data_IF_040673570820
#
_entry.id   IF_040673570820
#
_cell.length_a   1.000
_cell.length_b   1.000
_cell.length_c   1.000
_cell.angle_alpha   90.00
_cell.angle_beta   90.00
_cell.angle_gamma   90.00
#
_symmetry.space_group_name_H-M   'P 1'
#
loop_
_entity.id
_entity.type
_entity.pdbx_description
1 polymer ?
#
# COMPACT_ATOMS: atom_id res chain seq x y z
N UNK A 1 8.39 16.65 11.71
CA UNK A 1 9.05 15.20 11.75
C UNK A 1 10.45 15.22 11.16
N UNK A 2 10.25 15.22 9.69
CA UNK A 2 11.50 15.00 8.73
C UNK A 2 12.65 15.70 8.78
N UNK A 3 12.73 17.28 9.24
CA UNK A 3 13.75 17.70 8.98
C UNK A 3 15.06 17.57 10.40
N UNK A 4 14.12 17.03 11.79
CA UNK A 4 14.53 16.58 12.74
C UNK A 4 15.48 15.72 12.65
N UNK A 5 14.33 14.44 11.86
CA UNK A 5 15.47 13.63 11.57
C UNK A 5 16.48 13.25 10.69
N UNK A 6 16.30 14.10 9.59
CA UNK A 6 17.33 14.22 8.88
C UNK A 6 18.57 14.53 9.27
N UNK A 7 18.50 16.05 10.51
CA UNK A 7 19.52 16.72 11.18
C UNK A 7 19.98 15.81 11.90
N UNK A 8 19.08 14.87 12.90
CA UNK A 8 19.76 13.24 13.74
C UNK A 8 20.61 12.74 12.67
N UNK A 9 20.29 12.13 11.89
CA UNK A 9 20.69 11.21 10.93
C UNK A 9 22.21 11.85 10.50
N UNK A 10 22.41 12.94 10.33
CA UNK A 10 23.69 13.78 10.04
C UNK A 10 24.59 13.77 11.30
N UNK A 11 24.05 13.97 12.35
CA UNK A 11 24.89 14.19 13.54
C UNK A 11 25.38 13.11 14.32
N UNK A 12 25.23 11.76 13.79
CA UNK A 12 25.41 10.48 14.37
C UNK A 12 26.86 10.34 13.87
N UNK A 13 27.31 10.49 12.41
CA UNK A 13 27.55 10.37 10.52
C UNK A 13 29.48 10.99 11.41
N UNK A 14 29.26 11.95 11.83
CA UNK A 14 30.65 12.79 11.98
C UNK A 14 31.79 12.07 12.33
N UNK A 15 32.09 10.72 12.92
CA UNK A 15 33.02 11.14 13.15
C UNK A 15 33.91 9.26 12.98
N UNK A 16 33.35 8.60 11.51
CA UNK A 16 33.69 7.14 11.48
C UNK A 16 34.11 7.49 10.29
N UNK A 17 34.21 8.48 8.98
CA UNK A 17 34.57 7.73 7.37
C UNK A 17 33.46 7.11 6.84
N UNK A 18 32.51 6.20 7.35
CA UNK A 18 31.56 5.31 7.04
C UNK A 18 29.88 6.47 6.45
N UNK A 19 30.23 7.58 7.40
CA UNK A 19 29.43 8.44 7.17
C UNK A 19 28.07 7.99 6.12
N UNK A 20 29.07 7.83 4.91
CA UNK A 20 27.82 7.82 3.87
C UNK A 20 26.53 6.81 3.98
N UNK A 21 27.21 5.69 4.34
CA UNK A 21 26.68 4.25 4.60
C UNK A 21 25.41 4.67 5.13
N UNK A 22 25.17 5.65 6.42
CA UNK A 22 24.13 5.93 7.20
C UNK A 22 23.21 7.34 6.34
N UNK A 23 23.85 7.98 5.68
CA UNK A 23 23.40 8.85 5.61
C UNK A 23 22.61 8.72 4.40
N UNK A 24 23.00 7.71 3.15
CA UNK A 24 22.66 7.73 1.72
C UNK A 24 21.25 6.84 1.64
N UNK A 25 20.79 6.33 2.68
CA UNK A 25 19.51 5.22 3.23
C UNK A 25 18.79 6.67 3.85
N UNK A 26 18.93 6.98 4.51
CA UNK A 26 18.22 8.24 5.65
C UNK A 26 17.41 9.36 4.17
N UNK A 27 18.25 9.62 3.77
CA UNK A 27 17.84 10.54 2.23
C UNK A 27 17.51 10.07 1.64
N UNK A 28 17.27 8.27 0.88
CA UNK A 28 16.63 8.20 -0.06
C UNK A 28 15.49 7.23 0.85
N UNK A 29 14.98 7.26 2.09
CA UNK A 29 13.78 7.42 2.64
C UNK A 29 13.14 8.40 2.82
N UNK A 30 14.06 9.73 3.02
CA UNK A 30 12.74 11.36 3.20
C UNK A 30 12.46 11.39 1.70
N UNK A 31 13.23 11.50 0.88
CA UNK A 31 12.97 11.66 -0.44
C UNK A 31 11.63 10.87 -0.86
N UNK A 32 11.86 9.63 -0.78
CA UNK A 32 10.74 8.43 -0.97
C UNK A 32 9.66 9.37 0.28
N UNK A 33 9.43 9.45 0.91
CA UNK A 33 8.38 10.03 2.31
C UNK A 33 7.81 11.47 1.54
N UNK A 34 8.78 12.34 0.72
CA UNK A 34 8.31 13.45 0.53
C UNK A 34 7.41 13.61 -1.20
N UNK A 35 7.98 12.68 -1.80
CA UNK A 35 7.47 12.22 -3.42
C UNK A 35 6.06 11.87 -3.29
N UNK A 36 6.58 10.71 -2.48
CA UNK A 36 5.25 9.56 -2.56
C UNK A 36 4.12 9.63 -1.58
N UNK A 37 4.59 10.31 -0.21
CA UNK A 37 3.97 10.25 0.66
C UNK A 37 3.04 8.63 0.82
N UNK A 38 3.78 7.75 0.97
CA UNK A 38 3.76 7.02 1.37
C UNK A 38 2.23 6.77 2.84
N UNK A 39 2.66 7.69 3.38
CA UNK A 39 1.78 7.25 5.15
C UNK A 39 0.27 8.25 4.69
N UNK A 40 0.26 8.95 3.86
CA UNK A 40 -1.04 9.27 3.03
C UNK A 40 -1.65 8.11 2.17
N UNK A 41 -1.31 7.66 1.44
CA UNK A 41 -1.69 6.49 0.31
C UNK A 41 -2.22 5.37 1.05
N UNK A 42 -1.44 4.94 2.22
CA UNK A 42 -1.65 3.88 3.61
C UNK A 42 -3.27 4.15 4.05
N UNK A 43 -3.29 5.64 4.38
CA UNK A 43 -4.48 6.14 4.90
C UNK A 43 -5.55 6.19 4.81
N UNK A 44 -6.16 6.66 2.69
CA UNK A 44 -6.98 6.41 1.83
C UNK A 44 -6.86 4.92 1.97
N UNK A 45 -6.35 4.07 1.37
CA UNK A 45 -6.31 2.72 1.23
C UNK A 45 -7.44 1.66 2.55
N UNK A 46 -6.47 2.37 3.56
CA UNK A 46 -7.18 1.77 5.04
C UNK A 46 -8.69 2.26 5.12
N UNK A 47 -9.02 3.13 5.27
CA UNK A 47 -10.32 4.05 5.11
C UNK A 47 -11.25 3.62 4.06
N UNK A 48 -10.79 3.27 3.03
CA UNK A 48 -11.21 2.79 1.85
C UNK A 48 -12.18 1.39 1.55
N UNK A 49 -10.82 0.20 2.93
CA UNK A 49 -11.20 -0.80 2.62
C UNK A 49 -11.84 -1.19 4.12
N UNK A 50 -12.10 0.01 5.37
CA UNK A 50 -12.65 -0.18 5.42
C UNK A 50 -14.56 0.13 5.43
N UNK A 51 -14.50 0.78 4.32
CA UNK A 51 -15.74 0.95 3.87
C UNK A 51 -16.13 -0.07 3.14
N UNK A 52 -15.14 -0.59 2.27
CA UNK A 52 -15.73 -2.43 1.63
C UNK A 52 -16.23 -2.98 2.61
N UNK A 53 -15.82 -2.98 3.57
CA UNK A 53 -15.86 -4.30 4.97
C UNK A 53 -17.18 -3.97 4.99
N UNK A 54 -17.71 -2.47 5.78
CA UNK A 54 -18.95 -2.03 6.18
C UNK A 54 -19.93 -2.44 5.00
N UNK A 55 -19.72 -2.08 3.84
CA UNK A 55 -20.64 -2.45 2.80
C UNK A 55 -21.26 -4.36 2.61
N UNK A 56 -19.75 -4.82 3.15
CA UNK A 56 -19.82 -6.20 3.26
C UNK A 56 -20.71 -6.86 4.67
N UNK A 57 -20.58 -6.08 5.59
CA UNK A 57 -21.14 -6.68 6.74
C UNK A 57 -22.48 -6.22 6.82
N UNK A 58 -23.12 -4.99 6.16
CA UNK A 58 -24.44 -4.70 5.92
C UNK A 58 -25.21 -4.93 4.92
N UNK A 59 -24.15 -6.10 3.89
CA UNK A 59 -24.93 -6.84 2.84
C UNK A 59 -26.39 -7.70 2.97
N UNK A 60 -26.40 -8.06 4.07
CA UNK A 60 -27.81 -8.96 4.63
C UNK A 60 -29.02 -8.05 4.37
N UNK A 61 -28.62 -6.75 4.87
CA UNK A 61 -29.67 -5.65 5.15
C UNK A 61 -30.17 -4.94 4.13
N UNK A 62 -29.17 -5.38 3.15
CA UNK A 62 -29.06 -4.19 1.77
C UNK A 62 -29.98 -4.74 0.43
N UNK A 63 -30.58 -4.02 -0.46
CA UNK A 63 -31.62 -4.40 -1.50
C UNK A 63 -29.88 -4.48 -2.17
N UNK A 64 -29.83 -5.43 -3.56
CA UNK A 64 -29.39 -5.35 -4.51
C UNK A 64 -28.68 -3.83 -5.30
N UNK A 65 -30.04 -3.20 -5.41
CA UNK A 65 -29.65 -1.80 -6.41
C UNK A 65 -29.05 -0.84 -5.29
N UNK A 66 -29.41 -1.02 -4.34
CA UNK A 66 -28.54 -0.21 -3.00
C UNK A 66 -27.09 -0.99 -2.79
N UNK A 67 -26.93 -1.95 -3.34
CA UNK A 67 -25.50 -2.17 -3.05
C UNK A 67 -24.75 -1.80 -4.06
N UNK A 68 -25.66 -1.87 -5.47
CA UNK A 68 -24.92 -1.77 -6.43
C UNK A 68 -24.56 -0.04 -6.52
N UNK A 69 -25.46 0.51 -5.89
CA UNK A 69 -24.95 1.97 -6.13
C UNK A 69 -24.25 2.43 -4.79
N UNK A 70 -24.17 1.99 -3.89
CA UNK A 70 -22.86 2.25 -2.79
C UNK A 70 -21.58 2.05 -3.26
N UNK A 71 -21.54 0.65 -3.95
CA UNK A 71 -20.39 -0.02 -4.62
C UNK A 71 -20.00 0.95 -5.76
N UNK A 72 -21.42 1.63 -6.69
CA UNK A 72 -20.38 3.04 -7.83
C UNK A 72 -19.79 3.82 -7.25
N UNK A 73 -20.45 4.27 -6.22
CA UNK A 73 -19.90 5.26 -5.36
C UNK A 73 -18.18 5.40 -4.52
N UNK A 74 -18.06 4.19 -3.96
CA UNK A 74 -16.91 3.35 -3.36
C UNK A 74 -15.69 3.47 -5.19
N UNK A 75 -16.26 3.37 -6.00
CA UNK A 75 -15.27 3.26 -6.92
C UNK A 75 -14.97 4.28 -7.43
N UNK A 76 -15.43 5.45 -7.42
CA UNK A 76 -15.20 6.54 -8.06
C UNK A 76 -14.22 7.28 -7.14
N UNK A 77 -14.40 6.90 -5.46
CA UNK A 77 -13.13 6.59 -5.19
C UNK A 77 -11.83 6.55 -4.90
N UNK A 78 -12.17 5.42 -5.81
CA UNK A 78 -10.84 4.22 -5.64
C UNK A 78 -9.44 4.96 -5.34
N UNK A 79 -8.57 4.48 -4.43
CA UNK A 79 -7.06 4.79 -4.73
C UNK A 79 -6.28 3.71 -5.62
N UNK A 80 -5.80 4.93 -6.03
CA UNK A 80 -4.38 3.84 -6.91
C UNK A 80 -3.55 2.67 -6.23
N UNK A 81 -3.74 1.63 -7.04
CA UNK A 81 -3.17 0.58 -5.82
C UNK A 81 -1.09 0.98 -6.42
N UNK A 82 -0.27 0.94 -5.61
CA UNK A 82 1.38 0.90 -6.12
C UNK A 82 1.32 -0.56 -7.20
N UNK A 83 2.05 0.43 -8.03
CA UNK A 83 1.75 -0.86 -9.09
C UNK A 83 2.60 -2.16 -8.96
N UNK A 84 3.63 -2.09 -8.37
CA UNK A 84 4.36 -3.58 -7.57
C UNK A 84 3.20 -4.48 -6.76
N UNK A 85 2.22 -3.38 -5.89
CA UNK A 85 1.22 -4.34 -5.14
C UNK A 85 -0.11 -4.79 -6.26
N UNK A 86 -0.51 -4.09 -7.42
CA UNK A 86 -1.26 -4.19 -8.05
C UNK A 86 -1.88 -5.49 -8.50
N UNK A 87 -0.88 -6.13 -9.58
CA UNK A 87 -0.90 -7.87 -9.70
C UNK A 87 -0.94 -8.82 -8.33
N UNK A 88 -0.14 -9.07 -7.42
CA UNK A 88 -0.18 -9.37 -6.22
C UNK A 88 -1.55 -9.32 -5.70
N UNK A 89 -2.62 -7.97 -5.70
CA UNK A 89 -3.26 -8.34 -4.72
C UNK A 89 -4.43 -8.23 -5.84
N UNK A 90 -4.65 -8.53 -6.95
CA UNK A 90 -5.72 -8.84 -7.90
C UNK A 90 -5.93 -10.72 -7.74
N UNK A 91 -4.44 -10.90 -8.10
CA UNK A 91 -4.55 -12.47 -7.30
C UNK A 91 -4.89 -12.90 -6.38
N UNK A 92 -4.65 -11.76 -4.84
CA UNK A 92 -5.19 -12.70 -4.08
C UNK A 92 -6.80 -12.59 -3.74
N UNK A 93 -7.07 -11.58 -4.37
CA UNK A 93 -8.66 -11.35 -4.79
C UNK A 93 -9.49 -12.08 -5.77
N UNK A 94 -8.59 -12.49 -6.39
CA UNK A 94 -8.74 -13.80 -7.62
C UNK A 94 -9.15 -15.56 -7.04
N UNK A 95 -7.80 -15.63 -6.05
CA UNK A 95 -8.12 -16.68 -5.05
C UNK A 95 -9.40 -16.59 -3.46
N UNK A 96 -9.69 -15.63 -3.50
CA UNK A 96 -10.84 -15.58 -2.37
C UNK A 96 -11.96 -15.23 -3.20
N UNK A 97 -12.35 -14.89 -4.00
CA UNK A 97 -13.32 -15.15 -5.08
C UNK A 97 -13.64 -16.77 -5.67
N UNK A 98 -12.42 -17.28 -5.56
CA UNK A 98 -12.90 -19.14 -5.81
C UNK A 98 -12.29 -18.52 -7.67
N UNK A 99 -11.59 -17.20 -8.13
CA UNK A 99 -11.72 -17.56 -9.57
C UNK A 99 -10.00 -18.01 -9.55
N UNK A 100 -9.82 -18.50 -11.20
CA UNK A 100 -8.67 -18.76 -11.48
C UNK A 100 -7.92 -17.86 -12.30
N UNK A 101 -6.61 -17.32 -11.43
CA UNK A 101 -5.80 -16.23 -12.19
C UNK A 101 -4.66 -16.57 -12.44
N UNK A 102 -3.95 -16.74 -13.73
CA UNK A 102 -2.88 -16.66 -14.53
C UNK A 102 -1.58 -15.52 -14.36
N UNK A 103 -2.20 -14.20 -13.62
CA UNK A 103 -1.33 -13.35 -14.17
C UNK A 103 -0.07 -13.66 -13.29
N UNK A 104 0.91 -13.98 -13.82
CA UNK A 104 2.36 -13.92 -13.44
C UNK A 104 3.14 -12.56 -12.82
N UNK A 105 3.26 -13.43 -11.51
CA UNK A 105 4.13 -11.75 -10.72
C UNK A 105 5.78 -12.30 -10.81
N UNK A 106 6.37 -10.86 -10.96
CA UNK A 106 7.12 -10.42 -11.31
C UNK A 106 8.15 -10.59 -10.06
N UNK A 107 9.60 -10.34 -9.75
CA UNK A 107 10.58 -10.78 -8.54
C UNK A 107 9.80 -9.27 -7.84
N UNK A 108 10.39 -8.42 -8.27
CA UNK A 108 9.41 -6.93 -7.28
C UNK A 108 8.48 -7.00 -6.75
N UNK A 109 7.51 -7.60 -7.69
CA UNK A 109 6.04 -7.71 -7.53
C UNK A 109 5.58 -8.49 -6.31
N UNK A 110 6.62 -9.79 -6.12
CA UNK A 110 6.49 -10.94 -5.20
C UNK A 110 7.80 -10.03 -3.97
N UNK A 111 8.54 -9.86 -4.26
CA UNK A 111 9.58 -8.96 -2.79
C UNK A 111 8.16 -8.37 -1.99
N UNK A 112 7.94 -6.98 -2.78
CA UNK A 112 6.89 -5.55 -2.30
C UNK A 112 5.57 -6.81 -1.75
N UNK A 113 5.14 -8.29 -2.08
CA UNK A 113 3.56 -8.62 -1.42
C UNK A 113 4.26 -8.95 -0.80
N UNK A 114 5.62 -9.85 -0.63
CA UNK A 114 6.33 -10.22 1.12
C UNK A 114 6.32 -9.06 1.80
N UNK A 115 6.67 -8.28 1.74
CA UNK A 115 7.01 -7.05 3.11
C UNK A 115 5.45 -6.16 2.95
N UNK A 116 4.53 -6.65 2.21
CA UNK A 116 3.25 -6.18 2.29
C UNK A 116 2.12 -7.20 3.12
N UNK A 117 2.72 -8.48 3.20
CA UNK A 117 2.01 -9.34 3.82
C UNK A 117 0.80 -10.26 3.07
N UNK A 118 1.47 -10.09 1.82
CA UNK A 118 0.02 -10.24 0.43
C UNK A 118 0.54 -10.78 -0.27
N UNK A 119 1.71 -11.97 -0.70
CA UNK A 119 2.49 -12.97 -0.92
C UNK A 119 1.28 -13.98 -1.13
N UNK A 120 0.36 -14.07 -2.39
CA UNK A 120 -0.43 -14.95 -2.59
C UNK A 120 0.46 -16.61 -2.31
N UNK A 121 -0.29 -18.02 -2.02
CA UNK A 121 0.84 -19.08 -1.79
C UNK A 121 -0.18 -20.22 -2.80
#
# INVERSE_FOLDING_TARGET
>A
MTAIQIISGTAVIADTGLEWVFALPVVVIATIQLVWQPAIISERASVQSRQYGELLYAGDELTPELIAQKLKTLHHSDSAPFGSLLNPAYKRAAIACGRSDDTKLSFQEKLFAWFAGCLPR
#
